data_IF_810173920879
#
_entry.id   IF_810173920879
#
_cell.length_a   1.000
_cell.length_b   1.000
_cell.length_c   1.000
_cell.angle_alpha   90.00
_cell.angle_beta   90.00
_cell.angle_gamma   90.00
#
_symmetry.space_group_name_H-M   'P 1'
#
loop_
_entity.id
_entity.type
_entity.pdbx_description
1 polymer ?
#
# COMPACT_ATOMS: atom_id res chain seq x y z
N UNK A 1 -63.59 -9.24 1.06
CA UNK A 1 -62.41 -8.15 0.86
C UNK A 1 -61.29 -9.08 1.31
N UNK A 2 -60.67 -9.04 -0.12
CA UNK A 2 -59.07 -9.60 -0.24
C UNK A 2 -58.25 -8.59 -0.41
N UNK A 3 -57.35 -8.40 0.78
CA UNK A 3 -56.25 -7.27 0.80
C UNK A 3 -54.75 -7.82 0.62
N UNK A 4 -54.46 -7.45 -0.68
CA UNK A 4 -53.12 -7.86 -1.65
C UNK A 4 -52.22 -6.85 -1.39
N UNK A 5 -51.23 -7.86 -0.04
CA UNK A 5 -50.07 -6.85 0.50
C UNK A 5 -48.71 -7.15 -0.63
N UNK A 6 -49.12 -5.93 -1.52
CA UNK A 6 -47.81 -5.49 -2.49
C UNK A 6 -46.60 -5.78 -1.84
N UNK A 7 -45.48 -6.99 -1.74
CA UNK A 7 -44.05 -6.46 -0.98
C UNK A 7 -43.45 -6.09 -2.21
N UNK A 8 -42.97 -4.80 -2.08
CA UNK A 8 -42.13 -3.78 -3.03
C UNK A 8 -40.50 -4.44 -2.07
N UNK A 9 -40.13 -5.22 -3.05
CA UNK A 9 -38.59 -5.80 -2.67
C UNK A 9 -37.78 -4.91 -3.49
N UNK A 10 -37.19 -3.62 -2.58
CA UNK A 10 -36.00 -2.59 -2.78
C UNK A 10 -34.54 -4.07 -2.91
N UNK A 11 -34.31 -4.00 -4.03
CA UNK A 11 -32.99 -4.49 -4.44
C UNK A 11 -31.92 -3.43 -4.11
N UNK A 12 -31.12 -3.50 -3.03
CA UNK A 12 -30.10 -2.11 -2.82
C UNK A 12 -28.70 -3.15 -3.42
N UNK A 13 -28.20 -2.83 -4.65
CA UNK A 13 -27.22 -2.82 -5.15
C UNK A 13 -26.19 -2.45 -4.31
N UNK A 14 -25.56 -3.40 -3.72
CA UNK A 14 -23.80 -2.90 -3.10
C UNK A 14 -23.30 -3.24 -4.68
N UNK A 15 -22.76 -1.98 -4.71
CA UNK A 15 -21.89 -1.19 -5.48
C UNK A 15 -20.35 -1.66 -5.10
N UNK A 16 -19.86 -2.72 -4.88
CA UNK A 16 -18.63 -2.32 -4.70
C UNK A 16 -17.21 -1.81 -4.99
N UNK A 17 -17.13 -0.45 -4.50
CA UNK A 17 -16.06 0.46 -5.04
C UNK A 17 -14.72 0.06 -5.29
N UNK A 18 -13.98 -0.72 -6.40
CA UNK A 18 -13.19 -0.98 -6.64
C UNK A 18 -12.24 0.39 -6.40
N UNK A 19 -11.55 0.30 -5.27
CA UNK A 19 -10.23 2.25 -5.51
C UNK A 19 -9.23 1.45 -6.56
N UNK A 20 -8.71 2.45 -7.71
CA UNK A 20 -7.93 2.82 -8.36
C UNK A 20 -6.99 3.70 -7.94
N UNK A 21 -5.79 3.50 -8.38
CA UNK A 21 -4.59 4.85 -8.31
C UNK A 21 -4.09 4.72 -9.96
N UNK A 22 -4.27 6.05 -10.78
CA UNK A 22 -3.54 6.07 -11.69
C UNK A 22 -1.61 6.12 -11.96
N UNK A 23 -1.02 5.46 -11.92
CA UNK A 23 0.22 6.06 -12.29
C UNK A 23 0.89 6.35 -13.50
N UNK A 24 1.21 7.90 -13.40
CA UNK A 24 1.44 8.59 -14.89
C UNK A 24 3.35 8.22 -15.12
N UNK A 25 2.97 8.14 -16.24
CA UNK A 25 4.82 8.41 -17.27
C UNK A 25 5.59 9.97 -16.90
N UNK A 26 6.98 9.64 -16.74
CA UNK A 26 7.73 10.75 -16.74
C UNK A 26 8.99 10.47 -17.11
N UNK A 27 9.48 11.10 -17.66
CA UNK A 27 10.29 11.68 -18.55
C UNK A 27 11.64 12.23 -17.39
N UNK A 28 11.37 12.62 -16.59
CA UNK A 28 12.46 13.51 -15.57
C UNK A 28 13.01 12.96 -14.83
N UNK A 29 13.96 12.70 -14.53
CA UNK A 29 15.04 11.96 -13.59
C UNK A 29 14.73 12.17 -12.28
N UNK A 30 14.26 11.10 -11.75
CA UNK A 30 13.56 10.79 -10.09
C UNK A 30 14.45 10.58 -8.71
N UNK A 31 14.96 11.42 -7.89
CA UNK A 31 16.09 11.17 -7.37
C UNK A 31 15.57 10.34 -6.20
N UNK A 32 16.14 9.34 -5.78
CA UNK A 32 15.17 8.57 -4.86
C UNK A 32 16.44 8.74 -2.78
N UNK A 33 15.81 10.33 -2.80
CA UNK A 33 16.55 10.75 -1.59
C UNK A 33 14.99 11.02 -0.12
N UNK A 34 14.00 10.52 -0.66
CA UNK A 34 12.87 10.77 0.55
C UNK A 34 12.42 12.24 0.00
N UNK A 35 12.60 12.92 -0.55
CA UNK A 35 11.72 13.97 -0.73
C UNK A 35 11.34 14.37 -2.28
N UNK A 36 10.34 14.34 -2.60
CA UNK A 36 9.04 14.51 -3.90
C UNK A 36 9.19 15.88 -4.30
N UNK A 37 10.35 16.35 -4.16
CA UNK A 37 10.22 17.78 -4.73
C UNK A 37 10.32 17.65 -6.47
N UNK A 38 10.26 16.68 -7.03
CA UNK A 38 10.52 16.81 -8.73
C UNK A 38 8.89 17.13 -9.11
N UNK A 39 9.50 18.03 -10.23
CA UNK A 39 7.97 18.36 -10.62
C UNK A 39 7.07 17.22 -10.98
N UNK A 40 7.14 16.46 -11.84
CA UNK A 40 6.35 15.09 -12.30
C UNK A 40 5.75 14.48 -10.94
N UNK A 41 6.11 14.86 -9.38
CA UNK A 41 4.73 14.51 -8.61
C UNK A 41 3.67 15.31 -8.25
N UNK A 42 4.18 16.80 -8.34
CA UNK A 42 3.39 17.29 -8.60
C UNK A 42 1.91 17.28 -9.75
N UNK A 43 2.15 16.94 -10.46
CA UNK A 43 1.18 16.41 -11.73
C UNK A 43 0.51 14.81 -11.41
N UNK A 44 0.79 14.04 -10.34
CA UNK A 44 -0.02 12.70 -10.14
C UNK A 44 -0.68 13.27 -8.98
N UNK A 45 -2.13 12.61 -9.02
CA UNK A 45 -3.33 12.64 -7.70
C UNK A 45 -2.80 11.45 -7.07
N UNK A 46 -2.39 11.64 -5.75
CA UNK A 46 -2.45 10.54 -4.82
C UNK A 46 -3.29 9.76 -4.07
N UNK A 47 -3.14 8.72 -4.15
CA UNK A 47 -4.52 7.82 -3.25
C UNK A 47 -4.37 8.27 -1.70
N UNK A 48 -5.79 8.19 -1.36
CA UNK A 48 -5.74 8.92 0.13
C UNK A 48 -7.14 7.98 0.75
N UNK A 49 -7.28 8.77 2.00
CA UNK A 49 -8.50 8.17 2.66
C UNK A 49 -8.57 6.71 2.61
N UNK A 50 -7.24 6.64 3.28
CA UNK A 50 -7.29 4.74 3.91
C UNK A 50 -7.82 4.97 4.91
N UNK A 51 -8.59 3.54 5.12
CA UNK A 51 -8.95 3.44 6.12
C UNK A 51 -8.33 2.70 7.88
N UNK A 52 -8.63 2.58 8.89
CA UNK A 52 -7.49 1.37 9.27
C UNK A 52 -8.55 -0.35 9.41
N UNK A 53 -7.61 -0.85 9.48
CA UNK A 53 -7.75 -2.50 8.96
C UNK A 53 -8.28 -2.78 11.20
N UNK A 54 -7.81 -2.21 11.83
CA UNK A 54 -7.66 -2.71 12.94
C UNK A 54 -7.84 -2.04 14.19
N UNK A 55 -8.77 -1.40 15.38
CA UNK A 55 -9.93 -2.53 15.55
C UNK A 55 -11.08 -2.89 14.75
N UNK A 56 -11.08 -2.04 14.12
CA UNK A 56 -12.27 -2.04 13.11
C UNK A 56 -11.82 -1.06 11.97
N UNK A 57 -12.66 -1.44 10.54
CA UNK A 57 -12.21 -1.13 9.23
C UNK A 57 -13.33 0.00 9.10
N UNK A 58 -13.92 0.91 9.62
CA UNK A 58 -15.13 1.38 9.74
C UNK A 58 -14.34 2.63 10.06
N UNK A 59 -13.22 2.98 10.52
CA UNK A 59 -13.03 4.09 10.81
C UNK A 59 -11.73 4.70 9.90
N UNK A 60 -11.19 5.83 9.56
CA UNK A 60 -9.95 6.48 8.88
C UNK A 60 -8.98 6.16 9.49
N UNK A 61 -7.83 6.07 9.11
CA UNK A 61 -6.43 5.97 9.61
C UNK A 61 -6.14 7.38 10.42
N UNK A 62 -5.73 6.73 11.62
CA UNK A 62 -5.00 8.01 12.76
C UNK A 62 -4.21 8.92 11.86
N UNK A 63 -3.15 8.47 10.95
CA UNK A 63 -2.23 9.10 10.58
C UNK A 63 -2.60 8.55 8.75
N UNK A 64 -3.04 10.14 8.25
CA UNK A 64 -3.10 10.52 6.76
C UNK A 64 -2.07 9.58 6.36
N UNK A 65 -2.23 9.12 4.95
CA UNK A 65 -1.58 8.81 4.39
C UNK A 65 -1.69 9.31 2.53
N UNK A 66 -0.91 9.61 1.75
CA UNK A 66 -0.91 9.93 0.33
C UNK A 66 0.30 9.15 -0.44
N UNK A 67 -0.26 8.05 -1.41
CA UNK A 67 0.82 7.59 -2.34
C UNK A 67 0.24 7.80 -3.30
N UNK A 68 1.17 7.93 -4.27
CA UNK A 68 1.62 8.18 -5.87
C UNK A 68 2.44 7.66 -6.24
N UNK A 69 1.79 7.08 -7.92
CA UNK A 69 2.29 6.45 -8.55
C UNK A 69 3.19 6.83 -9.41
N UNK A 70 4.31 6.52 -10.08
CA UNK A 70 4.84 6.90 -11.45
C UNK A 70 5.83 6.04 -11.85
N UNK A 71 5.89 5.80 -13.44
CA UNK A 71 6.98 4.79 -14.21
C UNK A 71 7.60 6.03 -15.22
N UNK A 72 8.68 5.23 -15.46
CA UNK A 72 9.60 5.41 -16.27
C UNK A 72 9.41 3.88 -17.57
N UNK A 73 10.59 3.86 -18.51
CA UNK A 73 10.78 2.91 -19.24
C UNK A 73 11.49 1.84 -18.74
N UNK A 74 11.68 1.96 -17.63
CA UNK A 74 12.61 0.80 -16.49
C UNK A 74 11.98 0.83 -15.44
N UNK A 75 11.45 1.46 -14.51
CA UNK A 75 11.47 1.52 -13.00
C UNK A 75 9.56 2.45 -12.48
N UNK A 76 8.76 1.56 -11.54
CA UNK A 76 7.92 1.91 -11.13
C UNK A 76 8.55 2.83 -9.83
N UNK A 77 8.25 4.19 -9.83
CA UNK A 77 8.41 4.72 -8.84
C UNK A 77 7.29 5.03 -7.84
N UNK A 78 7.23 4.79 -6.08
CA UNK A 78 6.43 5.21 -5.48
C UNK A 78 6.26 6.33 -4.17
N UNK A 79 6.38 7.50 -4.39
CA UNK A 79 6.10 8.70 -3.37
C UNK A 79 5.51 8.30 -2.39
N UNK A 80 5.67 7.99 -1.30
CA UNK A 80 5.33 8.06 -0.13
C UNK A 80 4.89 9.01 0.98
N UNK A 81 4.14 9.56 1.75
CA UNK A 81 3.94 10.88 2.27
C UNK A 81 3.33 10.31 3.79
N UNK A 82 3.31 9.93 5.16
CA UNK A 82 2.90 9.86 6.18
C UNK A 82 2.72 11.32 6.75
N UNK A 83 1.52 11.35 7.16
CA UNK A 83 1.31 12.34 7.99
C UNK A 83 1.16 12.46 9.65
N UNK A 84 2.63 11.66 9.84
CA UNK A 84 2.50 11.17 11.51
C UNK A 84 2.73 12.42 12.71
N UNK A 85 1.77 12.35 13.87
CA UNK A 85 2.28 13.16 14.86
C UNK A 85 3.71 13.08 15.77
N UNK A 86 4.16 13.44 15.69
CA UNK A 86 5.86 13.26 16.93
C UNK A 86 6.39 12.02 15.90
N UNK A 87 7.44 12.05 16.56
CA UNK A 87 8.49 10.94 16.14
C UNK A 87 8.84 9.99 17.31
N UNK A 88 7.68 9.63 17.69
CA UNK A 88 7.93 8.30 19.07
C UNK A 88 7.73 7.13 18.12
N UNK A 89 8.01 6.74 17.19
CA UNK A 89 8.23 5.11 16.38
C UNK A 89 8.97 4.16 16.96
N UNK A 90 7.39 3.42 16.76
CA UNK A 90 7.83 2.08 17.36
C UNK A 90 8.85 0.94 16.41
N UNK A 91 10.05 0.86 16.45
CA UNK A 91 10.87 0.42 15.53
C UNK A 91 11.63 -0.19 16.83
N UNK A 92 11.70 -1.79 16.87
CA UNK A 92 12.49 -2.64 17.61
C UNK A 92 13.62 -3.05 17.13
N UNK A 93 13.88 -2.82 15.87
CA UNK A 93 15.32 -3.27 15.16
C UNK A 93 15.53 -2.23 13.83
N UNK A 94 17.16 -2.04 13.97
CA UNK A 94 17.42 -1.44 12.33
C UNK A 94 18.17 -2.52 11.31
N UNK A 95 17.16 -3.66 11.51
CA UNK A 95 17.88 -4.98 10.75
C UNK A 95 17.32 -4.54 9.41
N UNK A 96 17.75 -5.14 8.67
CA UNK A 96 17.09 -5.35 7.29
C UNK A 96 15.97 -6.29 7.79
N UNK A 97 14.69 -6.90 6.61
CA UNK A 97 13.47 -7.54 6.64
C UNK A 97 13.78 -8.22 8.06
N UNK A 98 13.46 -6.64 8.85
CA UNK A 98 13.07 -6.69 10.05
C UNK A 98 11.40 -7.09 10.01
N UNK A 99 10.91 -7.49 10.86
CA UNK A 99 8.98 -7.92 11.08
C UNK A 99 7.97 -6.51 11.83
N UNK A 100 7.55 -6.38 10.36
CA UNK A 100 6.75 -5.75 9.90
C UNK A 100 4.97 -5.39 10.75
N UNK A 101 4.47 -6.74 11.70
CA UNK A 101 3.68 -6.67 12.17
C UNK A 101 4.01 -5.81 13.85
N UNK A 102 5.25 -5.54 14.19
CA UNK A 102 6.42 -4.71 15.50
C UNK A 102 6.88 -3.66 15.12
N UNK A 103 6.47 -3.13 14.18
CA UNK A 103 7.14 -1.94 13.52
C UNK A 103 6.67 -1.05 12.96
N UNK A 104 6.74 0.09 13.00
CA UNK A 104 5.72 1.31 12.61
C UNK A 104 6.59 1.07 11.14
N UNK A 105 5.67 1.14 10.00
CA UNK A 105 6.09 0.46 8.98
C UNK A 105 5.02 0.99 7.39
N UNK A 106 5.78 0.96 6.58
CA UNK A 106 4.69 1.24 5.28
C UNK A 106 4.81 0.09 4.44
N UNK A 107 4.27 -1.10 3.81
CA UNK A 107 4.37 -1.82 3.26
C UNK A 107 3.17 -2.14 1.88
N UNK A 108 4.00 -2.18 0.65
CA UNK A 108 3.58 -2.12 -0.67
C UNK A 108 3.33 -3.79 -0.75
N UNK A 109 2.39 -4.34 -1.27
CA UNK A 109 2.04 -5.57 -1.93
C UNK A 109 1.69 -5.40 -3.33
N UNK A 110 2.75 -5.99 -4.58
CA UNK A 110 2.63 -5.91 -6.13
C UNK A 110 1.88 -7.99 -6.50
N UNK A 111 0.65 -7.90 -6.38
CA UNK A 111 0.46 -8.78 -7.71
C UNK A 111 0.82 -9.15 -8.80
N UNK A 112 2.05 -9.00 -9.04
CA UNK A 112 2.30 -8.84 -10.84
C UNK A 112 1.97 -9.96 -11.76
N UNK A 113 1.51 -10.72 -11.22
CA UNK A 113 0.91 -12.12 -12.15
C UNK A 113 -0.33 -11.94 -12.10
N UNK A 114 -1.13 -10.94 -11.35
CA UNK A 114 -2.50 -11.42 -11.17
C UNK A 114 -3.15 -12.51 -10.96
N UNK A 115 -3.14 -13.29 -10.13
CA UNK A 115 -3.17 -14.51 -9.87
C UNK A 115 -3.75 -14.75 -8.34
N UNK A 116 -3.64 -13.50 -7.40
CA UNK A 116 -4.61 -13.24 -6.25
C UNK A 116 -3.73 -14.15 -5.09
N UNK A 117 -2.56 -14.93 -5.45
CA UNK A 117 -2.24 -16.14 -4.77
C UNK A 117 -0.26 -15.56 -4.65
N UNK A 118 0.43 -14.67 -5.73
CA UNK A 118 1.75 -14.60 -5.57
C UNK A 118 2.12 -13.49 -5.21
N UNK A 119 2.66 -12.63 -4.18
CA UNK A 119 3.09 -11.28 -4.59
C UNK A 119 4.37 -11.00 -3.80
N UNK A 120 4.90 -9.76 -4.48
CA UNK A 120 6.28 -9.27 -3.92
C UNK A 120 6.12 -8.18 -2.65
N UNK A 121 6.21 -8.19 -1.88
CA UNK A 121 6.22 -7.26 -0.76
C UNK A 121 7.78 -6.17 -0.91
N UNK A 122 7.43 -5.19 -0.62
CA UNK A 122 8.56 -4.00 -0.15
C UNK A 122 7.91 -3.30 1.01
N UNK A 123 8.67 -3.08 2.28
CA UNK A 123 8.86 -2.56 2.85
C UNK A 123 9.65 -1.23 3.66
N UNK A 124 9.41 -0.55 4.44
CA UNK A 124 10.66 0.84 4.88
C UNK A 124 9.47 0.92 5.83
N UNK A 125 10.36 1.69 6.92
CA UNK A 125 10.42 2.08 8.36
C UNK A 125 10.71 3.18 8.39
N UNK A 126 10.83 4.15 9.20
CA UNK A 126 10.70 5.86 9.25
C UNK A 126 12.24 6.20 9.18
N UNK A 127 13.15 4.84 9.34
CA UNK A 127 14.46 5.19 9.11
C UNK A 127 15.24 4.74 8.11
N UNK A 128 14.16 4.46 6.66
CA UNK A 128 14.91 4.19 5.64
C UNK A 128 15.25 2.48 5.66
N UNK A 129 14.99 1.56 6.69
CA UNK A 129 15.28 0.15 6.91
C UNK A 129 14.47 -0.74 6.11
N UNK A 130 15.02 -1.37 5.23
CA UNK A 130 14.02 -2.14 3.82
C UNK A 130 13.98 -2.92 4.39
N UNK A 131 12.85 -3.68 3.94
CA UNK A 131 11.99 -5.20 4.14
C UNK A 131 11.99 -5.54 2.34
N UNK A 132 12.27 -6.94 2.82
CA UNK A 132 11.32 -7.66 1.29
C UNK A 132 11.03 -9.03 1.27
N UNK A 133 9.71 -9.33 0.92
CA UNK A 133 9.73 -10.63 0.82
C UNK A 133 8.57 -11.14 -0.41
N UNK A 134 8.81 -12.63 -0.52
CA UNK A 134 7.78 -13.08 -1.45
C UNK A 134 6.46 -13.98 -0.63
N UNK A 135 5.58 -13.54 -1.33
CA UNK A 135 4.39 -14.62 -0.85
C UNK A 135 4.07 -15.24 -1.94
N UNK A 136 3.96 -16.53 -1.62
CA UNK A 136 3.33 -17.44 -2.42
C UNK A 136 2.18 -18.42 -1.38
N UNK A 137 1.41 -19.06 -2.78
CA UNK A 137 -0.12 -19.60 -1.61
C UNK A 137 -1.18 -18.57 -1.17
N UNK A 138 -1.45 -17.72 -1.86
CA UNK A 138 -2.34 -16.58 -1.16
C UNK A 138 -2.24 -16.24 0.86
N UNK A 139 -0.93 -16.27 0.85
CA UNK A 139 -0.59 -15.88 2.35
C UNK A 139 -1.39 -16.66 3.47
N UNK A 140 -2.03 -17.49 3.09
CA UNK A 140 -2.75 -18.97 4.16
C UNK A 140 -1.81 -19.52 5.00
N UNK A 141 -0.65 -19.55 4.66
CA UNK A 141 -0.05 -20.26 5.40
C UNK A 141 1.61 -19.10 5.72
N UNK A 142 2.17 -19.52 7.10
CA UNK A 142 3.16 -18.74 7.33
C UNK A 142 4.56 -19.41 6.13
N UNK A 143 4.69 -20.42 5.78
CA UNK A 143 5.36 -21.27 4.89
C UNK A 143 5.43 -20.49 3.83
N UNK A 144 4.09 -19.67 3.57
CA UNK A 144 4.04 -19.17 1.94
C UNK A 144 5.06 -17.37 1.94
N UNK A 145 5.32 -17.03 2.90
CA UNK A 145 6.62 -16.07 3.02
C UNK A 145 7.64 -15.86 3.07
N UNK A 146 8.40 -15.60 1.68
CA UNK A 146 9.93 -15.91 1.70
C UNK A 146 11.02 -15.15 1.78
N UNK A 147 11.50 -14.74 2.76
CA UNK A 147 11.74 -13.62 3.49
C UNK A 147 13.69 -13.47 3.03
N UNK A 148 14.13 -14.90 2.05
CA UNK A 148 15.14 -15.01 1.91
C UNK A 148 15.43 -14.16 -0.34
N UNK A 149 13.83 -13.89 -0.45
CA UNK A 149 13.63 -12.69 -1.57
C UNK A 149 14.53 -11.92 -1.66
N UNK A 150 15.25 -11.43 -2.77
CA UNK A 150 16.09 -10.67 -2.77
C UNK A 150 16.07 -9.94 -4.66
N UNK A 151 15.08 -8.63 -4.03
CA UNK A 151 15.25 -8.07 -5.59
C UNK A 151 15.97 -6.97 -5.52
N UNK A 152 15.73 -6.19 -6.83
CA UNK A 152 16.69 -4.92 -7.18
C UNK A 152 15.82 -3.98 -7.02
N UNK A 153 15.71 -3.37 -5.48
CA UNK A 153 14.86 -2.27 -5.40
C UNK A 153 15.93 -1.21 -4.72
N UNK A 154 15.08 -0.14 -4.65
CA UNK A 154 16.43 1.08 -3.74
C UNK A 154 15.10 1.91 -3.24
N UNK A 155 15.19 2.53 -2.06
CA UNK A 155 14.38 3.40 -1.14
C UNK A 155 14.93 4.14 0.08
N UNK A 156 14.38 5.31 0.31
CA UNK A 156 15.19 6.05 1.24
C UNK A 156 13.43 6.88 2.15
#
# INVERSE_FOLDING_TARGET
MRVLYFFLFFSVILQSQNKSVIAKYTDEEIKIDGVLNETSWSKVLPATNFYQYFPTDTAQAKSQVEIKFMFDDRNLYVGIKVYAKGKDYIIPSLRRDFRGGASDSVTLMFDTFNDGTNAFLFGSNPYGVRREMLLSGGGNDIRGFNMASDTKWTGE
#
